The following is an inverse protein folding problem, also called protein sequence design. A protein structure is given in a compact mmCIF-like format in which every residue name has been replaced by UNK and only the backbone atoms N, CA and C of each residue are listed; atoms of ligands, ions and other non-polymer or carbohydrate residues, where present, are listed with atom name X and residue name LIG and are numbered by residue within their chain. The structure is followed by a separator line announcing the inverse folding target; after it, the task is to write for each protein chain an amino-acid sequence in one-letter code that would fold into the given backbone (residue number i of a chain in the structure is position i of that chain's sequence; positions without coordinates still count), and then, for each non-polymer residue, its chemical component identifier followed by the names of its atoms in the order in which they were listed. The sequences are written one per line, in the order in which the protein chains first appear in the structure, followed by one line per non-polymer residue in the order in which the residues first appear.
data_IF_454169916945
#
_entry.id   IF_454169916945
#
_cell.length_a   1.000
_cell.length_b   1.000
_cell.length_c   1.000
_cell.angle_alpha   90.00
_cell.angle_beta   90.00
_cell.angle_gamma   90.00
#
_symmetry.space_group_name_H-M   'P 1'
#
loop_
_entity.id
_entity.type
_entity.pdbx_description
1 polymer ?
#
# COMPACT_ATOMS: atom_id res chain seq x y z
N UNK A 1 -23.62 -1.95 5.02
CA UNK A 1 -23.25 -3.23 4.85
C UNK A 1 -22.29 -2.91 5.78
N UNK A 2 -22.00 -4.52 6.48
CA UNK A 2 -20.92 -4.99 7.65
C UNK A 2 -19.41 -5.06 7.38
N UNK A 3 -18.82 -4.08 7.93
CA UNK A 3 -17.34 -4.30 7.30
C UNK A 3 -16.63 -4.64 8.27
N UNK A 4 -15.36 -5.44 8.19
CA UNK A 4 -14.72 -6.31 8.80
C UNK A 4 -13.53 -5.68 8.80
N UNK A 5 -13.01 -4.05 8.25
CA UNK A 5 -12.09 -3.08 7.91
C UNK A 5 -10.79 -3.44 8.88
N UNK A 6 -11.08 -3.39 10.23
CA UNK A 6 -10.51 -3.54 11.55
C UNK A 6 -10.16 -4.78 11.82
N UNK A 7 -9.88 -5.55 11.41
CA UNK A 7 -9.37 -7.06 11.37
C UNK A 7 -8.21 -6.99 10.24
N UNK A 8 -6.76 -7.53 11.30
CA UNK A 8 -5.68 -7.11 10.33
C UNK A 8 -5.38 -8.14 9.71
N UNK A 9 -5.96 -9.32 10.11
CA UNK A 9 -5.63 -10.56 9.72
C UNK A 9 -6.29 -10.89 7.80
N UNK A 10 -5.92 -10.41 6.94
CA UNK A 10 -6.92 -10.40 5.68
C UNK A 10 -7.38 -11.98 5.36
N UNK A 11 -6.18 -13.45 5.68
CA UNK A 11 -7.11 -14.62 5.58
C UNK A 11 -8.35 -14.74 6.46
N UNK A 12 -8.55 -13.82 7.55
CA UNK A 12 -9.40 -14.32 8.55
C UNK A 12 -10.92 -13.05 8.29
N UNK A 13 -10.51 -12.06 7.62
CA UNK A 13 -11.55 -11.12 7.23
C UNK A 13 -12.11 -11.21 6.15
N UNK A 14 -10.83 -12.09 4.72
CA UNK A 14 -12.17 -13.01 4.10
C UNK A 14 -12.92 -14.14 4.69
N UNK A 15 -12.45 -14.84 5.28
CA UNK A 15 -13.18 -15.98 5.79
C UNK A 15 -14.57 -15.25 6.38
N UNK A 16 -14.73 -14.35 7.39
CA UNK A 16 -15.76 -14.26 7.64
C UNK A 16 -16.98 -12.72 6.74
N UNK A 17 -16.55 -12.53 5.83
CA UNK A 17 -17.17 -12.05 4.37
C UNK A 17 -17.55 -13.07 3.63
N UNK A 18 -16.83 -14.15 3.65
CA UNK A 18 -17.78 -15.37 2.66
C UNK A 18 -18.86 -15.75 4.17
N UNK A 19 -18.64 -16.19 4.87
CA UNK A 19 -19.48 -16.51 6.49
C UNK A 19 -20.51 -15.65 6.16
N UNK A 20 -20.07 -14.41 6.29
CA UNK A 20 -21.53 -13.43 6.39
C UNK A 20 -22.12 -13.30 4.97
N UNK A 21 -21.61 -13.27 3.81
CA UNK A 21 -22.77 -13.50 2.65
C UNK A 21 -23.38 -15.06 2.65
N UNK A 22 -22.66 -15.98 3.02
CA UNK A 22 -23.31 -17.35 3.41
C UNK A 22 -24.45 -17.21 4.33
N UNK A 23 -24.45 -16.83 5.21
CA UNK A 23 -25.69 -16.60 6.34
C UNK A 23 -26.68 -15.55 6.11
N UNK A 24 -26.54 -14.45 5.10
CA UNK A 24 -26.94 -13.63 4.49
C UNK A 24 -28.22 -14.44 3.59
N UNK A 25 -27.52 -15.55 2.47
CA UNK A 25 -27.86 -16.59 1.71
C UNK A 25 -29.15 -17.46 2.49
N UNK A 26 -28.42 -18.03 3.81
CA UNK A 26 -29.39 -18.80 4.50
C UNK A 26 -30.83 -18.34 4.77
N UNK A 27 -30.72 -16.82 5.37
CA UNK A 27 -31.62 -15.93 5.60
C UNK A 27 -32.09 -15.77 4.69
N UNK A 28 -32.19 -15.39 3.70
CA UNK A 28 -33.09 -15.46 1.76
C UNK A 28 -34.02 -16.70 1.62
N UNK A 29 -33.35 -17.60 2.23
CA UNK A 29 -33.56 -19.58 1.78
C UNK A 29 -34.55 -19.71 2.99
N UNK A 30 -34.92 -18.75 3.92
CA UNK A 30 -35.38 -19.49 4.78
C UNK A 30 -34.89 -20.55 5.97
N UNK A 31 -33.63 -20.64 5.72
CA UNK A 31 -33.09 -21.73 6.41
C UNK A 31 -32.38 -21.30 7.84
N UNK A 32 -33.26 -21.00 8.87
CA UNK A 32 -32.94 -20.17 10.18
C UNK A 32 -32.45 -20.72 11.20
N UNK A 33 -31.83 -22.03 11.24
CA UNK A 33 -30.89 -22.94 11.86
C UNK A 33 -29.47 -22.65 11.16
N UNK A 34 -29.80 -22.69 9.89
CA UNK A 34 -28.27 -22.41 9.13
C UNK A 34 -27.62 -21.09 9.53
N UNK A 35 -28.34 -19.98 9.23
CA UNK A 35 -28.34 -18.87 9.52
C UNK A 35 -27.86 -18.55 11.04
N UNK A 36 -28.72 -19.07 11.98
CA UNK A 36 -28.50 -18.83 13.35
C UNK A 36 -26.92 -19.35 14.11
N UNK A 37 -26.57 -20.59 13.25
CA UNK A 37 -25.31 -21.59 13.40
C UNK A 37 -24.11 -20.37 12.99
N UNK A 38 -24.28 -19.90 11.57
CA UNK A 38 -23.08 -19.30 10.91
C UNK A 38 -23.09 -17.83 11.76
N UNK A 39 -24.23 -17.14 11.99
CA UNK A 39 -24.25 -15.67 13.04
C UNK A 39 -23.20 -16.04 14.25
N UNK A 40 -23.97 -17.20 15.08
CA UNK A 40 -22.96 -17.78 16.38
C UNK A 40 -21.36 -17.84 15.79
N UNK A 41 -20.96 -18.14 15.03
CA UNK A 41 -19.57 -18.65 14.51
C UNK A 41 -18.68 -17.06 13.94
N UNK A 42 -19.48 -16.27 13.11
CA UNK A 42 -18.99 -14.90 13.38
C UNK A 42 -19.04 -14.53 14.26
N UNK A 43 -20.01 -14.23 15.25
CA UNK A 43 -19.81 -13.74 16.75
C UNK A 43 -18.89 -14.06 17.19
N UNK A 44 -18.30 -15.40 17.55
CA UNK A 44 -17.40 -15.81 18.82
C UNK A 44 -15.94 -15.19 17.95
N UNK A 45 -15.41 -15.77 16.58
CA UNK A 45 -14.54 -15.58 15.89
C UNK A 45 -13.90 -13.98 15.93
N UNK A 46 -15.02 -12.39 15.75
CA UNK A 46 -15.18 -11.55 16.15
C UNK A 46 -14.40 -11.15 17.76
N UNK A 47 -14.81 -11.72 18.19
CA UNK A 47 -14.97 -11.45 19.90
C UNK A 47 -13.58 -12.15 20.08
N UNK A 48 -13.14 -13.32 19.28
CA UNK A 48 -11.66 -13.67 19.79
C UNK A 48 -10.58 -13.43 18.95
N UNK A 49 -10.75 -12.84 17.98
CA UNK A 49 -10.08 -11.74 16.95
C UNK A 49 -9.57 -10.43 17.95
N UNK A 50 -10.56 -10.09 18.30
CA UNK A 50 -10.47 -8.60 19.60
C UNK A 50 -9.40 -8.90 20.59
N UNK A 51 -9.50 -10.24 21.71
CA UNK A 51 -9.02 -10.56 22.20
C UNK A 51 -7.74 -10.96 22.18
N UNK A 52 -7.50 -11.47 20.62
CA UNK A 52 -6.18 -11.87 20.17
C UNK A 52 -5.30 -10.97 19.65
N UNK A 53 -6.18 -9.89 19.25
CA UNK A 53 -5.01 -8.69 18.74
C UNK A 53 -4.96 -7.55 19.93
N UNK A 54 -4.86 -8.03 21.09
CA UNK A 54 -4.48 -7.05 21.95
C UNK A 54 -2.68 -7.22 22.20
N UNK A 55 -1.97 -6.00 22.31
CA UNK A 55 -0.47 -6.47 22.91
C UNK A 55 -0.16 -7.29 23.99
N UNK A 56 0.54 -8.07 23.70
CA UNK A 56 0.83 -9.11 24.91
C UNK A 56 1.39 -8.61 25.75
N UNK A 57 1.08 -8.59 27.11
CA UNK A 57 1.81 -7.49 28.45
C UNK A 57 2.88 -8.56 28.85
N UNK A 58 3.59 -9.50 27.88
CA UNK A 58 4.68 -10.05 28.13
C UNK A 58 4.19 -11.81 28.35
N UNK A 59 3.01 -12.31 28.31
CA UNK A 59 2.39 -12.94 29.27
C UNK A 59 2.20 -13.83 27.63
N UNK A 60 2.49 -15.16 28.09
CA UNK A 60 1.97 -16.27 26.74
C UNK A 60 -0.10 -16.07 26.35
N UNK A 61 0.14 -16.74 25.24
CA UNK A 61 -1.32 -16.29 24.30
C UNK A 61 -2.42 -17.48 25.16
N UNK A 62 -2.63 -17.21 26.40
CA UNK A 62 -4.26 -17.76 27.13
C UNK A 62 -4.89 -17.29 26.35
N UNK A 63 -5.35 -16.66 25.48
CA UNK A 63 -6.54 -16.18 23.93
C UNK A 63 -6.68 -17.35 23.63
N UNK A 64 -6.25 -18.28 23.34
CA UNK A 64 -6.28 -19.15 21.89
C UNK A 64 -6.87 -20.86 23.06
N UNK A 65 -7.31 -20.53 24.11
CA UNK A 65 -7.91 -21.44 24.64
C UNK A 65 -9.29 -21.02 25.70
N UNK A 66 -9.80 -19.83 25.01
CA UNK A 66 -11.19 -19.37 25.71
C UNK A 66 -12.21 -19.82 24.67
N UNK A 67 -12.72 -20.70 25.63
CA UNK A 67 -14.16 -20.71 25.29
C UNK A 67 -15.26 -19.76 24.50
N UNK A 68 -15.98 -20.01 24.10
CA UNK A 68 -17.56 -18.64 23.55
C UNK A 68 -17.78 -18.20 24.91
N UNK A 69 -17.91 -18.60 25.93
CA UNK A 69 -18.52 -18.19 27.49
C UNK A 69 -17.85 -16.97 27.82
N UNK A 70 -16.30 -17.59 27.52
CA UNK A 70 -15.08 -17.07 28.63
C UNK A 70 -14.87 -15.54 27.46
N UNK A 71 -14.66 -15.93 26.08
CA UNK A 71 -14.48 -14.72 25.28
C UNK A 71 -15.60 -13.59 25.23
N UNK A 72 -16.93 -13.68 25.96
CA UNK A 72 -17.64 -12.71 26.00
C UNK A 72 -17.33 -11.94 27.11
N UNK A 73 -17.27 -12.54 28.37
CA UNK A 73 -17.09 -12.24 29.80
C UNK A 73 -15.51 -11.28 29.44
N UNK A 74 -14.62 -11.59 28.79
CA UNK A 74 -13.36 -10.47 28.41
C UNK A 74 -13.33 -9.91 27.94
N UNK A 75 -14.39 -9.81 26.43
CA UNK A 75 -14.86 -8.78 26.14
C UNK A 75 -15.57 -7.28 26.40
N UNK A 76 -16.31 -8.26 27.37
CA UNK A 76 -17.05 -7.35 28.27
C UNK A 76 -15.95 -6.40 29.38
N UNK A 77 -15.27 -7.07 29.85
CA UNK A 77 -14.42 -6.59 30.95
C UNK A 77 -13.48 -5.33 30.18
N UNK A 78 -13.31 -5.89 29.12
CA UNK A 78 -12.49 -5.04 28.32
C UNK A 78 -13.15 -3.65 27.71
N UNK A 79 -14.11 -3.38 27.51
CA UNK A 79 -15.41 -2.60 27.39
C UNK A 79 -15.25 -2.94 25.81
N UNK A 80 -14.84 -3.64 25.22
CA UNK A 80 -15.33 -4.04 23.64
C UNK A 80 -16.22 -4.31 23.66
N UNK A 81 -17.34 -4.90 24.40
CA UNK A 81 -18.72 -4.71 23.84
C UNK A 81 -19.54 -4.20 25.48
N UNK A 82 -21.23 -3.84 25.15
CA UNK A 82 -21.69 -3.67 26.38
C UNK A 82 -22.66 -4.77 26.98
N UNK A 83 -22.99 -4.82 28.09
CA UNK A 83 -23.53 -6.11 28.65
C UNK A 83 -24.71 -6.11 27.90
N UNK A 84 -26.03 -5.01 27.56
CA UNK A 84 -26.71 -5.77 26.45
C UNK A 84 -26.29 -6.77 25.34
N UNK A 85 -25.07 -6.51 24.64
CA UNK A 85 -24.60 -6.74 23.73
C UNK A 85 -23.73 -8.34 24.26
N UNK A 86 -23.20 -8.70 25.46
CA UNK A 86 -22.47 -9.77 26.25
C UNK A 86 -24.38 -10.72 26.64
N UNK A 87 -25.53 -10.40 26.61
CA UNK A 87 -26.65 -10.48 26.94
C UNK A 87 -26.93 -11.53 25.91
N UNK A 88 -26.78 -10.62 24.78
CA UNK A 88 -27.45 -10.90 23.62
C UNK A 88 -26.35 -12.74 22.54
N UNK A 89 -25.23 -12.33 22.81
CA UNK A 89 -23.94 -12.98 22.32
C UNK A 89 -24.27 -14.41 23.60
N UNK A 90 -24.85 -14.40 24.56
CA UNK A 90 -24.75 -15.58 25.40
C UNK A 90 -26.46 -16.33 24.95
N UNK A 91 -27.20 -15.59 24.50
CA UNK A 91 -28.69 -16.13 23.69
C UNK A 91 -27.97 -17.03 22.08
N UNK A 92 -26.90 -15.85 21.47
CA UNK A 92 -26.37 -16.74 20.20
C UNK A 92 -25.85 -17.98 20.61
N UNK A 93 -25.09 -17.94 21.54
CA UNK A 93 -24.09 -18.85 21.73
C UNK A 93 -24.81 -20.26 22.23
N UNK A 94 -26.06 -20.31 22.22
CA UNK A 94 -26.94 -21.60 22.95
C UNK A 94 -27.54 -21.88 21.66
N UNK A 95 -28.00 -20.75 20.24
CA UNK A 95 -28.21 -20.81 18.79
C UNK A 95 -27.02 -21.96 18.09
N UNK A 96 -25.85 -21.73 18.47
CA UNK A 96 -24.61 -22.14 17.47
C UNK A 96 -24.58 -23.96 18.08
N UNK A 97 -25.00 -24.07 19.22
CA UNK A 97 -25.15 -25.43 19.72
C UNK A 97 -25.94 -26.10 19.09
N UNK A 98 -27.20 -26.13 18.44
CA UNK A 98 -28.25 -26.02 17.68
C UNK A 98 -27.94 -27.16 16.83
N UNK A 99 -26.68 -27.28 15.82
CA UNK A 99 -26.18 -28.00 15.39
C UNK A 99 -26.23 -29.28 15.71
N UNK A 100 -26.86 -29.84 17.01
CA UNK A 100 -26.69 -31.05 17.44
C UNK A 100 -28.11 -31.27 17.93
N UNK A 101 -28.97 -32.12 16.75
CA UNK A 101 -30.18 -32.25 16.91
C UNK A 101 -31.04 -33.00 18.06
N UNK A 102 -29.92 -33.78 18.89
CA UNK A 102 -30.36 -34.03 20.15
C UNK A 102 -30.82 -33.36 21.36
N UNK A 103 -29.83 -32.11 20.94
CA UNK A 103 -29.68 -31.33 22.03
C UNK A 103 -30.87 -30.32 22.22
N UNK A 104 -31.93 -30.32 21.07
CA UNK A 104 -33.07 -30.19 20.99
C UNK A 104 -34.57 -30.43 21.78
N UNK A 105 -34.22 -31.65 21.19
CA UNK A 105 -34.89 -32.48 21.92
C UNK A 105 -34.71 -32.78 23.57
N UNK A 106 -33.51 -32.78 24.32
CA UNK A 106 -33.07 -33.30 25.47
C UNK A 106 -33.33 -31.98 26.32
N UNK A 107 -33.28 -30.80 25.71
CA UNK A 107 -33.64 -29.46 26.99
C UNK A 107 -34.87 -28.70 26.69
N UNK A 108 -35.38 -28.99 25.45
CA UNK A 108 -36.67 -28.58 25.11
C UNK A 108 -36.59 -27.47 24.68
N UNK A 109 -35.96 -27.20 24.37
CA UNK A 109 -35.26 -25.82 23.35
C UNK A 109 -36.46 -25.37 22.24
N UNK A 110 -37.06 -24.81 21.54
CA UNK A 110 -37.83 -23.86 20.90
C UNK A 110 -37.43 -24.08 19.36
N UNK A 111 -37.81 -24.51 18.26
CA UNK A 111 -36.98 -24.65 16.99
C UNK A 111 -36.49 -23.36 16.89
N UNK A 112 -35.22 -22.95 15.93
CA UNK A 112 -35.21 -21.80 15.02
C UNK A 112 -36.32 -21.20 14.32
N UNK A 113 -36.64 -20.06 14.33
CA UNK A 113 -37.54 -19.14 13.69
C UNK A 113 -37.05 -18.05 13.30
N UNK A 114 -37.90 -17.41 11.97
CA UNK A 114 -37.61 -16.34 11.68
C UNK A 114 -36.94 -14.85 12.74
N UNK A 115 -37.70 -15.46 13.60
CA UNK A 115 -37.80 -13.75 15.12
C UNK A 115 -36.47 -14.09 15.50
N UNK A 116 -36.02 -15.39 15.96
CA UNK A 116 -34.71 -15.86 17.25
C UNK A 116 -33.61 -15.54 15.70
N UNK A 117 -34.13 -15.97 14.17
CA UNK A 117 -32.73 -15.84 13.06
C UNK A 117 -32.66 -13.98 13.25
N UNK A 118 -33.78 -13.29 13.28
CA UNK A 118 -33.49 -11.96 13.65
C UNK A 118 -32.34 -11.05 14.28
N UNK A 119 -33.13 -11.84 15.69
CA UNK A 119 -31.99 -11.53 17.08
C UNK A 119 -30.84 -11.78 16.77
N UNK A 120 -30.05 -13.01 15.76
CA UNK A 120 -28.98 -13.45 15.58
C UNK A 120 -28.08 -12.47 14.88
N UNK A 121 -28.81 -12.25 13.77
CA UNK A 121 -28.20 -11.53 12.61
C UNK A 121 -27.68 -10.49 12.65
N UNK A 122 -29.12 -9.46 13.86
CA UNK A 122 -28.46 -8.35 13.96
C UNK A 122 -27.77 -8.28 15.52
N UNK A 123 -27.21 -8.96 15.81
CA UNK A 123 -26.28 -8.92 16.69
C UNK A 123 -24.99 -8.73 16.27
N UNK A 124 -24.45 -9.44 15.06
CA UNK A 124 -23.77 -9.40 13.85
C UNK A 124 -23.26 -7.66 13.92
N UNK A 125 -24.31 -6.63 13.72
CA UNK A 125 -24.06 -5.92 13.37
C UNK A 125 -23.73 -4.80 14.50
N UNK A 126 -24.39 -5.04 15.78
CA UNK A 126 -24.12 -4.77 17.14
C UNK A 126 -22.20 -4.79 17.48
N UNK A 127 -21.96 -6.30 17.38
CA UNK A 127 -21.03 -6.55 17.56
C UNK A 127 -19.86 -5.89 16.51
N UNK A 128 -19.82 -5.87 15.39
CA UNK A 128 -19.23 -5.43 14.59
C UNK A 128 -19.04 -3.72 15.00
N UNK A 129 -20.14 -2.99 14.85
CA UNK A 129 -19.69 -1.40 15.42
C UNK A 129 -19.17 -1.27 17.05
N UNK A 130 -19.60 -2.59 17.93
CA UNK A 130 -18.92 -2.27 19.13
C UNK A 130 -17.63 -2.42 19.44
N UNK A 131 -17.22 -3.50 18.67
CA UNK A 131 -15.93 -4.45 18.51
C UNK A 131 -14.93 -3.02 17.76
N UNK A 132 -15.10 -2.96 16.80
CA UNK A 132 -14.52 -1.68 16.44
C UNK A 132 -14.55 -0.86 16.14
N UNK A 133 -15.48 -0.14 17.07
CA UNK A 133 -15.00 1.45 17.88
C UNK A 133 -14.17 1.25 19.03
N UNK A 134 -14.25 0.13 20.19
CA UNK A 134 -13.55 -0.13 20.83
C UNK A 134 -11.90 -0.38 20.24
N UNK A 135 -11.61 -1.17 19.39
CA UNK A 135 -10.41 -1.53 18.03
C UNK A 135 -9.82 0.21 17.83
N UNK A 136 -11.26 1.01 17.11
CA UNK A 136 -10.55 2.58 16.96
C UNK A 136 -9.86 3.14 18.31
N UNK A 137 -10.56 2.90 19.15
CA UNK A 137 -10.09 4.08 20.45
C UNK A 137 -8.60 3.32 20.41
N UNK A 138 -8.70 2.09 20.52
CA UNK A 138 -6.89 1.32 21.09
C UNK A 138 -5.69 1.15 19.90
N UNK A 139 -6.49 1.00 18.76
CA UNK A 139 -5.57 0.82 17.57
C UNK A 139 -5.12 1.81 16.87
N UNK A 140 -5.60 3.16 17.14
CA UNK A 140 -5.43 4.60 16.03
C UNK A 140 -5.89 4.05 14.77
N UNK A 141 -5.72 5.36 13.95
CA UNK A 141 -6.69 5.24 12.55
C UNK A 141 -5.83 4.13 11.79
N UNK A 142 -7.27 2.77 11.28
CA UNK A 142 -7.04 2.21 10.74
C UNK A 142 -6.22 2.81 8.71
N UNK A 143 -6.34 1.69 7.86
CA UNK A 143 -5.43 1.98 6.99
C UNK A 143 -5.85 2.91 6.14
N UNK A 144 -7.48 1.90 5.82
CA UNK A 144 -8.58 2.63 4.85
C UNK A 144 -8.97 3.92 5.56
N UNK A 145 -9.45 4.48 6.54
CA UNK A 145 -9.51 5.69 7.00
C UNK A 145 -8.12 6.72 6.72
N UNK A 146 -7.06 6.44 6.99
CA UNK A 146 -5.82 7.17 6.39
C UNK A 146 -6.31 7.44 4.87
N UNK A 147 -6.28 6.11 3.98
CA UNK A 147 -6.58 6.64 2.52
C UNK A 147 -7.85 7.67 2.78
N UNK A 148 -8.89 7.56 3.13
CA UNK A 148 -10.40 8.21 2.84
C UNK A 148 -9.84 9.32 3.13
N UNK A 149 -8.95 9.79 4.02
CA UNK A 149 -8.86 11.34 4.80
C UNK A 149 -8.25 11.54 3.62
N UNK A 150 -6.96 11.05 2.79
CA UNK A 150 -6.53 11.78 2.12
C UNK A 150 -6.96 11.96 0.51
N UNK A 151 -8.05 11.24 0.46
CA UNK A 151 -8.85 11.43 -0.91
C UNK A 151 -9.77 12.65 -0.45
N UNK A 152 -10.48 12.55 0.65
CA UNK A 152 -11.21 13.59 0.94
C UNK A 152 -10.90 14.68 1.10
N UNK A 153 -9.71 14.89 2.14
CA UNK A 153 -9.56 16.11 2.11
C UNK A 153 -8.16 16.60 1.57
N UNK A 154 -8.76 18.37 0.60
CA UNK A 154 -7.09 18.34 0.00
C UNK A 154 -6.19 18.97 0.88
N UNK A 155 -6.56 19.16 2.24
CA UNK A 155 -5.60 19.45 3.25
C UNK A 155 -4.78 18.54 4.05
N UNK A 156 -4.89 17.36 3.59
CA UNK A 156 -4.55 16.16 4.51
C UNK A 156 -2.96 15.89 4.72
N UNK A 157 -2.28 16.84 3.59
CA UNK A 157 -0.75 16.37 3.09
C UNK A 157 -0.08 16.73 4.68
N UNK A 158 -0.95 18.46 5.14
CA UNK A 158 -0.10 19.09 6.54
C UNK A 158 0.19 18.53 7.89
N UNK A 159 -0.90 17.68 7.80
CA UNK A 159 -1.95 16.90 9.25
C UNK A 159 -0.59 15.32 9.10
N UNK A 160 -0.20 15.04 8.17
CA UNK A 160 -0.27 13.21 7.53
C UNK A 160 0.85 12.92 8.75
N UNK A 161 2.15 13.75 9.16
CA UNK A 161 2.59 13.02 10.44
C UNK A 161 1.98 12.78 11.49
N UNK A 162 0.99 13.55 11.68
CA UNK A 162 0.11 13.50 13.22
C UNK A 162 -1.04 11.88 12.93
N UNK A 163 -1.51 12.17 11.47
CA UNK A 163 -2.25 10.98 11.28
C UNK A 163 -1.44 9.78 11.47
N UNK A 164 -0.11 9.44 10.80
CA UNK A 164 0.42 8.14 10.94
C UNK A 164 0.82 7.59 12.37
N UNK A 165 1.37 9.14 13.06
CA UNK A 165 1.78 8.86 14.36
C UNK A 165 1.59 7.46 15.34
N UNK A 166 0.00 7.28 15.41
CA UNK A 166 -0.67 6.69 16.09
C UNK A 166 -1.29 5.49 15.06
N UNK A 167 -0.49 4.80 13.73
CA UNK A 167 -1.07 4.12 12.77
C UNK A 167 -0.12 2.80 13.23
N UNK A 168 -0.70 1.80 13.44
CA UNK A 168 0.31 0.41 13.54
C UNK A 168 0.92 -0.38 12.53
N UNK A 169 2.25 -0.92 12.91
CA UNK A 169 2.96 -0.64 11.35
C UNK A 169 2.60 -1.65 10.79
N UNK A 170 1.05 -3.47 10.63
CA UNK A 170 0.80 -3.56 9.92
C UNK A 170 -0.15 -2.82 8.86
N UNK A 171 -0.97 -1.84 9.41
CA UNK A 171 -1.51 -1.29 8.59
C UNK A 171 -1.18 0.26 7.88
N UNK A 172 0.26 0.59 8.18
CA UNK A 172 0.94 1.07 7.55
C UNK A 172 1.62 0.52 6.25
N UNK A 173 1.84 -0.66 6.60
CA UNK A 173 2.49 -1.35 4.99
C UNK A 173 1.32 -1.86 4.29
N UNK A 174 -0.22 -2.48 5.15
CA UNK A 174 -1.32 -2.37 3.78
C UNK A 174 -1.72 -1.11 3.18
N UNK A 175 -1.33 0.42 4.06
CA UNK A 175 -1.64 0.91 2.97
C UNK A 175 -0.59 1.56 2.09
N UNK A 176 0.44 1.23 2.27
CA UNK A 176 1.88 1.15 1.36
C UNK A 176 1.70 0.63 0.09
N UNK A 177 1.51 -0.91 0.20
CA UNK A 177 1.46 -2.21 -0.34
C UNK A 177 0.14 -2.06 -1.40
N UNK A 178 -0.79 -2.04 -0.55
CA UNK A 178 -2.27 -2.72 -1.39
C UNK A 178 -3.00 -0.55 -1.58
N UNK A 179 -3.16 -0.38 -0.59
CA UNK A 179 -4.37 0.69 -0.82
C UNK A 179 -3.54 1.92 -1.61
N UNK A 180 -2.37 2.69 -1.23
CA UNK A 180 -2.70 3.78 -2.08
C UNK A 180 -1.95 3.47 -3.60
N UNK A 181 -1.46 2.01 -4.01
CA UNK A 181 -1.27 1.37 -5.63
C UNK A 181 -2.66 1.18 -5.70
N UNK A 182 -4.06 0.82 -5.48
CA UNK A 182 -5.31 0.40 -5.73
C UNK A 182 -5.42 1.91 -6.06
N UNK A 183 -5.75 2.89 -5.30
CA UNK A 183 -5.95 4.32 -5.19
C UNK A 183 -5.84 4.85 -5.89
N UNK A 184 -4.15 4.81 -6.57
CA UNK A 184 -3.81 5.28 -7.82
C UNK A 184 -4.26 4.83 -9.19
N UNK A 185 -4.36 3.77 -8.99
CA UNK A 185 -4.58 2.54 -10.50
C UNK A 185 -6.02 3.18 -10.68
N UNK A 186 -6.98 3.33 -9.97
CA UNK A 186 -8.69 3.78 -10.34
C UNK A 186 -8.62 5.09 -10.89
N UNK A 187 -7.93 5.76 -10.95
CA UNK A 187 -7.66 6.81 -11.12
C UNK A 187 -6.84 7.97 -12.67
N UNK A 188 -6.42 6.92 -13.06
CA UNK A 188 -5.54 6.98 -14.54
C UNK A 188 -6.39 7.20 -15.86
N UNK A 189 -7.99 6.73 -15.68
CA UNK A 189 -8.79 7.16 -16.36
C UNK A 189 -9.51 8.75 -16.51
N UNK A 190 -9.02 9.02 -15.54
CA UNK A 190 -9.19 10.44 -15.49
C UNK A 190 -8.52 11.56 -15.28
N UNK A 191 -7.36 11.63 -15.76
CA UNK A 191 -6.55 12.60 -16.06
C UNK A 191 -6.12 13.92 -15.29
N UNK A 192 -7.81 14.23 -14.74
CA UNK A 192 -7.63 15.89 -14.23
C UNK A 192 -7.12 16.31 -12.83
N UNK A 193 -7.32 15.42 -11.83
CA UNK A 193 -6.79 15.30 -10.73
C UNK A 193 -5.24 15.26 -10.35
N UNK A 194 -4.21 16.16 -10.44
CA UNK A 194 -3.04 16.31 -10.32
C UNK A 194 -3.06 16.12 -8.86
N UNK A 195 -3.84 16.80 -8.27
CA UNK A 195 -3.41 17.65 -6.98
C UNK A 195 -3.96 15.87 -6.22
N UNK A 196 -4.68 15.12 -6.65
CA UNK A 196 -4.77 14.08 -5.70
C UNK A 196 -3.58 12.82 -5.84
N UNK A 197 -3.21 12.59 -7.13
CA UNK A 197 -1.75 12.14 -7.36
C UNK A 197 -0.80 12.66 -6.21
N UNK A 198 -0.66 13.63 -6.39
CA UNK A 198 0.52 14.54 -5.78
C UNK A 198 0.02 14.24 -4.38
N UNK A 199 -1.34 14.15 -3.63
CA UNK A 199 -1.44 13.86 -1.92
C UNK A 199 -1.68 12.46 -2.23
N UNK A 200 -1.53 11.43 -2.89
CA UNK A 200 -1.01 10.45 -2.83
C UNK A 200 0.43 9.32 -3.09
N UNK A 201 1.01 10.14 -3.71
CA UNK A 201 2.43 10.15 -3.80
C UNK A 201 2.93 10.50 -2.12
N UNK A 202 2.55 12.04 -1.88
CA UNK A 202 3.27 12.60 -0.94
C UNK A 202 3.02 11.73 0.45
N UNK A 203 1.44 11.27 0.62
CA UNK A 203 0.95 9.87 1.63
C UNK A 203 2.29 8.90 1.45
N UNK A 204 2.20 8.04 -0.08
CA UNK A 204 3.32 7.31 0.61
C UNK A 204 4.44 7.08 0.94
N UNK A 205 5.45 8.59 0.29
CA UNK A 205 6.74 9.05 0.96
C UNK A 205 6.57 8.91 2.69
N UNK A 206 5.12 9.66 3.17
CA UNK A 206 5.08 9.85 4.50
C UNK A 206 5.36 8.80 5.31
N UNK A 207 4.22 7.47 4.62
CA UNK A 207 3.84 6.30 5.01
C UNK A 207 5.62 5.16 4.79
N UNK A 208 6.23 5.55 4.16
CA UNK A 208 7.91 4.89 3.72
C UNK A 208 8.68 5.70 5.41
N UNK A 209 8.61 6.80 5.35
CA UNK A 209 9.55 7.40 6.29
C UNK A 209 9.39 7.19 8.07
N UNK A 210 7.88 6.51 8.03
CA UNK A 210 7.09 6.21 9.29
C UNK A 210 7.60 4.49 9.55
N UNK A 211 8.29 3.96 8.44
CA UNK A 211 7.90 2.34 8.65
C UNK A 211 9.65 2.07 9.62
N UNK A 212 9.83 1.25 9.89
CA UNK A 212 11.07 0.70 10.33
C UNK A 212 11.99 0.46 9.37
N UNK A 213 13.00 0.65 9.13
CA UNK A 213 14.03 -0.14 7.81
C UNK A 213 13.72 -1.68 7.31
N UNK A 214 13.70 -2.78 7.91
CA UNK A 214 13.14 -3.73 7.27
C UNK A 214 12.05 -3.86 6.80
N UNK A 215 11.04 -2.46 7.10
CA UNK A 215 9.32 -2.84 6.37
C UNK A 215 9.80 -1.76 5.12
N UNK A 216 10.62 -0.88 5.47
CA UNK A 216 10.95 -0.02 3.95
C UNK A 216 11.18 -0.77 2.96
N UNK A 217 12.23 -1.94 3.45
CA UNK A 217 13.24 -2.74 1.98
C UNK A 217 11.76 -3.89 1.63
N UNK A 218 11.05 -4.16 2.52
CA UNK A 218 9.83 -4.92 1.95
C UNK A 218 8.93 -4.23 1.07
N UNK A 219 8.52 -2.67 1.04
CA UNK A 219 7.55 -2.09 0.45
C UNK A 219 8.46 -1.36 -1.02
N UNK A 220 10.03 -1.45 -0.65
CA UNK A 220 10.91 -1.03 -2.00
C UNK A 220 11.12 -2.66 -2.58
N UNK A 221 11.04 -3.71 -2.46
CA UNK A 221 11.22 -5.03 -2.78
C UNK A 221 9.90 -5.55 -4.06
N UNK A 222 8.84 -4.74 -3.43
CA UNK A 222 7.64 -4.30 -4.31
C UNK A 222 7.32 -4.11 -5.65
N UNK A 223 8.42 -3.09 -5.50
CA UNK A 223 8.70 -2.43 -6.86
C UNK A 223 9.34 -3.38 -7.62
N UNK A 224 10.75 -3.97 -7.45
CA UNK A 224 11.21 -5.01 -7.50
C UNK A 224 10.70 -5.89 -8.47
N UNK A 225 9.27 -6.60 -7.48
CA UNK A 225 8.86 -7.60 -8.08
C UNK A 225 7.90 -7.15 -8.92
N UNK A 226 7.20 -5.86 -9.31
CA UNK A 226 6.09 -5.65 -10.02
C UNK A 226 7.19 -5.56 -11.55
N UNK A 227 8.39 -4.89 -11.25
CA UNK A 227 9.67 -4.54 -12.49
C UNK A 227 10.04 -6.15 -13.12
N UNK A 228 9.67 -6.99 -12.83
CA UNK A 228 9.73 -8.48 -13.17
C UNK A 228 8.96 -9.21 -13.07
N UNK A 229 7.33 -8.86 -13.00
CA UNK A 229 6.10 -10.04 -13.46
C UNK A 229 5.32 -9.22 -13.71
N UNK A 230 5.12 -7.80 -13.65
CA UNK A 230 4.12 -6.96 -13.86
C UNK A 230 4.21 -6.24 -15.63
N UNK A 231 2.69 -5.91 -15.64
CA UNK A 231 2.52 -4.96 -17.03
C UNK A 231 3.53 -4.04 -17.19
N UNK A 232 4.21 -3.41 -18.48
CA UNK A 232 4.53 -1.96 -18.43
C UNK A 232 3.33 -1.18 -17.48
N UNK A 233 2.00 -0.94 -18.16
CA UNK A 233 1.38 0.28 -17.46
C UNK A 233 1.43 0.14 -15.59
N UNK A 234 1.10 -1.02 -15.03
CA UNK A 234 1.45 -1.02 -13.57
C UNK A 234 2.59 -0.32 -13.00
N UNK A 235 4.00 -0.85 -13.84
CA UNK A 235 5.57 -0.68 -13.61
C UNK A 235 5.59 1.10 -14.01
N UNK A 236 5.36 1.61 -14.73
CA UNK A 236 5.03 3.00 -14.90
C UNK A 236 4.29 3.56 -14.29
N UNK A 237 2.96 3.48 -13.67
CA UNK A 237 2.14 3.66 -12.60
C UNK A 237 2.89 3.72 -11.35
N UNK A 238 3.72 2.79 -10.78
CA UNK A 238 3.76 2.64 -9.75
C UNK A 238 5.18 3.45 -9.66
N UNK A 239 6.49 3.55 -10.74
CA UNK A 239 6.93 4.40 -10.74
C UNK A 239 6.99 5.80 -10.63
N UNK A 240 6.49 6.28 -11.50
CA UNK A 240 5.87 8.07 -11.39
C UNK A 240 5.40 8.10 -10.30
N UNK A 241 4.36 7.11 -9.35
CA UNK A 241 3.67 7.92 -8.90
C UNK A 241 4.35 7.42 -7.36
N UNK A 242 5.03 6.39 -7.43
CA UNK A 242 5.85 6.48 -5.76
C UNK A 242 7.46 6.00 -6.00
N UNK A 243 7.91 5.12 -6.40
CA UNK A 243 9.41 4.67 -6.86
C UNK A 243 10.11 5.47 -6.81
N UNK A 244 10.94 6.07 -5.85
CA UNK A 244 12.38 7.59 -6.21
C UNK A 244 13.81 6.99 -6.30
N UNK A 245 14.27 6.99 -7.03
CA UNK A 245 15.60 6.47 -7.19
C UNK A 245 16.44 6.49 -5.95
N UNK A 246 16.43 7.34 -4.84
CA UNK A 246 17.00 7.23 -3.49
C UNK A 246 16.61 5.69 -2.61
N UNK A 247 15.73 5.25 -3.33
CA UNK A 247 14.63 4.09 -2.71
C UNK A 247 15.85 3.05 -3.62
N UNK A 248 16.53 3.18 -3.81
CA UNK A 248 17.78 1.89 -4.38
C UNK A 248 18.29 1.27 -3.15
N UNK A 249 18.55 2.67 -2.14
CA UNK A 249 19.49 2.10 -1.45
C UNK A 249 18.76 1.26 -0.08
N UNK A 250 17.10 1.06 0.04
CA UNK A 250 16.39 0.29 0.57
C UNK A 250 15.79 -1.03 0.46
N UNK A 251 16.30 -1.40 -1.64
CA UNK A 251 16.06 -2.68 -2.54
C UNK A 251 16.75 -3.28 -1.98
N UNK A 252 16.69 -4.88 -1.83
CA UNK A 252 17.06 -5.67 -1.13
C UNK A 252 18.54 -5.55 -2.35
N UNK A 253 19.63 -5.96 -2.17
CA UNK A 253 21.12 -6.50 -2.88
C UNK A 253 20.13 -7.04 -4.41
N UNK A 254 19.96 -8.58 -4.66
CA UNK A 254 19.69 -8.95 -5.42
C UNK A 254 18.57 -8.44 -6.21
N UNK A 255 17.91 -7.33 -6.14
CA UNK A 255 17.24 -6.80 -7.10
C UNK A 255 17.68 -5.06 -7.46
N UNK A 256 18.60 -4.82 -6.93
CA UNK A 256 18.79 -3.39 -7.51
C UNK A 256 19.36 -3.09 -8.41
N UNK A 257 20.20 -3.86 -9.15
CA UNK A 257 20.73 -3.65 -10.38
C UNK A 257 19.53 -4.03 -11.20
N UNK A 258 18.85 -4.80 -11.27
CA UNK A 258 16.90 -4.33 -12.36
C UNK A 258 16.46 -3.07 -11.83
N UNK A 259 16.11 -2.86 -10.97
CA UNK A 259 15.78 -1.86 -10.96
C UNK A 259 16.27 -0.27 -10.90
N UNK A 260 17.83 -0.43 -11.03
CA UNK A 260 18.40 0.40 -11.42
C UNK A 260 18.54 0.80 -13.47
N UNK A 261 18.38 -0.94 -13.86
CA UNK A 261 18.45 -0.67 -15.17
C UNK A 261 17.04 -0.38 -16.04
N UNK A 262 16.01 -0.66 -14.74
CA UNK A 262 14.77 -0.17 -15.21
C UNK A 262 14.66 1.55 -15.12
N UNK A 263 15.12 1.92 -14.43
CA UNK A 263 14.97 3.36 -14.21
C UNK A 263 15.75 3.67 -15.46
N UNK A 264 17.11 3.74 -15.14
CA UNK A 264 17.92 4.02 -17.12
C UNK A 264 17.16 3.80 -17.90
N UNK A 265 16.73 3.13 -18.42
CA UNK A 265 15.93 2.73 -19.75
C UNK A 265 14.55 3.62 -19.66
N UNK A 266 14.17 4.11 -18.45
CA UNK A 266 12.37 4.81 -18.71
C UNK A 266 13.32 6.36 -18.91
N UNK A 267 14.66 6.57 -18.86
CA UNK A 267 14.92 8.18 -19.48
C UNK A 267 15.10 8.18 -21.19
N UNK A 268 14.88 7.18 -21.53
CA UNK A 268 14.91 7.24 -23.11
C UNK A 268 13.93 7.95 -23.73
N UNK A 269 13.65 7.67 -25.38
CA UNK A 269 12.98 7.98 -26.11
C UNK A 269 11.48 7.76 -25.18
N UNK A 270 10.64 8.96 -25.61
CA UNK A 270 9.35 9.59 -24.80
C UNK A 270 9.07 9.51 -23.36
N UNK A 271 10.47 9.85 -23.10
CA UNK A 271 10.48 10.07 -21.30
C UNK A 271 9.57 11.56 -20.73
N UNK A 272 8.75 11.00 -19.98
CA UNK A 272 8.20 12.46 -19.15
C UNK A 272 9.04 13.02 -18.32
N UNK A 273 8.58 13.80 -17.53
CA UNK A 273 8.81 14.89 -16.55
C UNK A 273 8.38 13.74 -15.49
N UNK A 274 7.89 13.08 -14.87
CA UNK A 274 7.57 12.30 -14.09
C UNK A 274 8.72 10.65 -14.12
N UNK A 275 9.30 10.70 -15.36
CA UNK A 275 10.20 9.64 -14.81
C UNK A 275 11.06 10.28 -14.52
N UNK A 276 11.69 11.50 -15.14
CA UNK A 276 12.64 12.30 -14.40
C UNK A 276 13.03 12.27 -12.93
N UNK A 277 11.48 12.68 -12.66
CA UNK A 277 11.01 12.89 -11.28
C UNK A 277 11.50 11.73 -10.40
N UNK A 278 11.38 10.30 -10.58
CA UNK A 278 11.89 9.32 -10.22
C UNK A 278 12.91 8.66 -10.29
N UNK A 279 13.30 9.17 -11.15
CA UNK A 279 15.43 8.64 -11.70
C UNK A 279 15.88 10.00 -10.64
N UNK A 280 14.94 11.02 -10.18
CA UNK A 280 16.35 12.16 -9.28
C UNK A 280 16.63 11.45 -8.03
N UNK A 281 18.47 11.74 -8.33
CA UNK A 281 19.46 10.42 -7.16
C UNK A 281 19.59 9.98 -7.37
N UNK A 282 19.46 8.96 -8.53
CA UNK A 282 20.21 8.02 -9.09
C UNK A 282 21.99 8.11 -9.47
N UNK A 283 22.42 9.10 -9.18
CA UNK A 283 23.71 9.73 -9.50
C UNK A 283 24.73 8.57 -8.62
N UNK A 284 23.95 8.56 -6.61
CA UNK A 284 24.69 8.07 -5.95
C UNK A 284 24.77 6.08 -6.27
N UNK A 285 24.19 5.54 -7.19
CA UNK A 285 24.25 4.41 -7.61
C UNK A 285 24.76 4.15 -8.62
N UNK A 286 25.20 5.15 -9.71
CA UNK A 286 25.79 4.80 -10.99
C UNK A 286 27.03 4.43 -10.99
N UNK A 287 27.66 3.14 -11.76
CA UNK A 287 28.67 2.72 -11.63
C UNK A 287 29.23 2.82 -13.08
N UNK A 288 30.69 2.75 -13.27
CA UNK A 288 31.31 3.20 -14.60
C UNK A 288 30.36 2.60 -15.40
N UNK A 289 30.36 1.48 -15.27
CA UNK A 289 29.40 0.81 -16.67
C UNK A 289 28.05 1.38 -16.94
N UNK A 290 28.02 2.15 -16.51
CA UNK A 290 26.03 2.71 -16.75
C UNK A 290 26.01 3.64 -17.77
N UNK A 291 27.45 4.58 -17.61
CA UNK A 291 28.49 6.05 -18.07
C UNK A 291 27.35 5.44 -19.35
N UNK A 292 27.79 4.39 -20.46
CA UNK A 292 27.54 4.79 -22.12
C UNK A 292 25.83 4.69 -21.94
N UNK A 293 25.11 4.08 -20.98
CA UNK A 293 23.47 3.78 -20.88
C UNK A 293 22.68 5.09 -20.29
N UNK A 294 23.67 5.75 -19.57
CA UNK A 294 23.21 7.13 -18.76
C UNK A 294 23.19 7.95 -20.12
N UNK A 295 24.32 8.28 -20.68
CA UNK A 295 24.51 9.39 -21.66
C UNK A 295 23.65 9.25 -22.80
N UNK A 296 23.36 7.77 -23.62
CA UNK A 296 22.74 7.54 -24.57
C UNK A 296 21.37 8.01 -24.22
N UNK A 297 21.01 7.87 -22.99
CA UNK A 297 19.22 8.11 -22.55
C UNK A 297 19.30 9.25 -22.85
N UNK A 298 19.98 10.09 -21.99
CA UNK A 298 20.40 11.65 -21.98
C UNK A 298 20.15 12.27 -23.38
N UNK A 299 21.10 11.54 -24.23
CA UNK A 299 21.27 12.01 -26.19
C UNK A 299 19.85 11.89 -26.74
N UNK A 300 19.31 11.02 -26.11
CA UNK A 300 17.75 10.98 -26.60
C UNK A 300 16.79 11.14 -26.47
N UNK A 301 16.64 11.65 -24.99
CA UNK A 301 15.82 12.72 -24.78
C UNK A 301 16.27 14.13 -24.91
N UNK A 302 17.24 14.78 -24.94
CA UNK A 302 17.42 15.97 -25.80
C UNK A 302 17.29 16.23 -26.98
N UNK A 303 17.51 14.85 -27.71
CA UNK A 303 17.41 15.24 -29.19
C UNK A 303 15.86 15.10 -29.79
N UNK A 304 15.29 14.44 -29.19
CA UNK A 304 13.68 13.72 -29.43
C UNK A 304 13.37 14.80 -30.16
N UNK A 305 12.64 14.80 -31.23
CA UNK A 305 11.95 15.74 -31.54
C UNK A 305 10.36 15.98 -31.37
N UNK A 306 10.06 14.18 -30.80
CA UNK A 306 8.26 14.27 -29.91
C UNK A 306 8.60 15.07 -29.01
N UNK A 307 9.94 15.24 -27.96
CA UNK A 307 9.91 16.29 -26.52
C UNK A 307 9.14 17.85 -27.06
N UNK A 308 8.04 17.91 -25.85
CA UNK A 308 8.16 19.31 -25.60
C UNK A 308 9.04 19.82 -25.03
N UNK A 309 9.33 21.42 -25.44
CA UNK A 309 10.18 21.76 -24.69
C UNK A 309 10.62 21.86 -22.83
N UNK A 310 9.78 21.59 -22.26
CA UNK A 310 10.03 21.61 -20.45
C UNK A 310 10.60 20.44 -20.34
N UNK A 311 10.26 19.03 -21.22
CA UNK A 311 11.05 17.77 -20.74
C UNK A 311 12.62 18.39 -20.96
N UNK A 312 13.12 18.59 -22.52
CA UNK A 312 14.67 19.00 -22.24
C UNK A 312 15.09 19.58 -21.19
N UNK A 313 14.45 20.99 -21.06
CA UNK A 313 15.18 21.77 -19.59
C UNK A 313 14.91 20.55 -18.40
N UNK A 314 14.04 19.99 -18.06
CA UNK A 314 13.96 19.32 -17.18
C UNK A 314 15.13 18.07 -16.65
N UNK A 315 15.27 17.83 -18.00
CA UNK A 315 16.10 16.87 -18.36
C UNK A 315 17.56 17.36 -17.90
N UNK A 316 17.88 18.76 -18.62
CA UNK A 316 19.30 18.94 -18.06
C UNK A 316 19.48 19.71 -17.02
N UNK A 317 18.60 20.23 -16.47
CA UNK A 317 18.95 20.41 -14.96
C UNK A 317 18.77 19.18 -14.17
N UNK A 318 18.37 18.27 -14.60
CA UNK A 318 18.39 16.84 -13.74
C UNK A 318 20.01 16.17 -13.79
N UNK A 319 20.55 16.48 -15.12
CA UNK A 319 21.58 15.79 -15.20
C UNK A 319 22.65 16.92 -14.46
N UNK A 320 22.71 17.95 -14.49
CA UNK A 320 23.67 18.96 -13.73
C UNK A 320 23.37 18.59 -12.35
N UNK A 321 22.13 18.16 -11.44
CA UNK A 321 22.24 18.13 -10.34
C UNK A 321 22.48 16.53 -10.35
N UNK A 322 22.45 15.57 -10.89
CA UNK A 322 22.72 13.95 -10.29
C UNK A 322 24.72 14.18 -10.82
N UNK A 323 24.85 15.64 -11.54
CA UNK A 323 26.60 15.06 -11.19
C UNK A 323 27.07 15.16 -9.67
N UNK A 324 26.49 15.81 -8.94
CA UNK A 324 27.28 16.32 -7.80
C UNK A 324 27.28 14.68 -7.09
N UNK A 325 26.59 13.80 -7.44
CA UNK A 325 26.34 12.52 -6.65
C UNK A 325 26.85 11.42 -7.41
N UNK A 326 27.72 11.74 -8.31
CA UNK A 326 28.53 10.38 -9.26
C UNK A 326 29.70 10.10 -8.98
N UNK A 327 30.77 9.22 -8.76
CA UNK A 327 32.30 9.10 -8.84
C UNK A 327 32.66 10.01 -9.44
N UNK A 328 34.28 10.58 -9.99
CA UNK A 328 34.94 10.67 -10.78
C UNK A 328 35.04 9.69 -11.97
N UNK A 329 35.52 8.40 -11.45
CA UNK A 329 35.44 7.67 -12.56
C UNK A 329 34.38 7.69 -13.67
N UNK A 330 33.14 7.58 -13.02
CA UNK A 330 31.74 7.60 -13.51
C UNK A 330 32.05 8.93 -14.27
N UNK A 331 32.07 10.22 -14.16
CA UNK A 331 32.26 11.34 -14.65
C UNK A 331 33.08 11.26 -16.08
N UNK A 332 34.72 10.53 -15.75
CA UNK A 332 35.01 10.59 -16.84
C UNK A 332 34.91 9.82 -18.08
N UNK A 333 34.05 8.76 -17.41
CA UNK A 333 33.18 7.62 -18.55
C UNK A 333 32.06 8.23 -19.46
N UNK A 334 31.24 9.44 -18.89
CA UNK A 334 30.43 9.82 -19.31
C UNK A 334 30.85 10.73 -20.08
N UNK A 335 31.61 11.51 -20.19
CA UNK A 335 32.71 12.87 -20.58
C UNK A 335 32.89 12.10 -21.52
N UNK A 336 34.17 11.39 -21.79
CA UNK A 336 34.32 10.47 -23.27
C UNK A 336 33.09 10.29 -23.84
N UNK A 337 31.92 9.75 -23.63
CA UNK A 337 30.87 9.13 -23.92
C UNK A 337 29.83 10.18 -24.67
N UNK A 338 29.66 11.09 -24.06
CA UNK A 338 29.35 12.25 -24.35
C UNK A 338 30.09 13.16 -25.45
N UNK A 339 31.24 13.09 -25.74
CA UNK A 339 32.23 13.33 -26.86
C UNK A 339 32.02 12.65 -27.96
N UNK A 340 32.22 11.20 -27.99
CA UNK A 340 31.59 10.21 -29.53
C UNK A 340 30.47 10.80 -29.65
N UNK A 341 29.53 11.15 -28.36
CA UNK A 341 28.04 11.25 -28.80
C UNK A 341 27.59 12.89 -30.09
N UNK A 342 28.73 13.82 -29.56
CA UNK A 342 28.62 15.02 -30.28
C UNK A 342 29.29 14.95 -31.65
N UNK A 343 30.41 14.40 -31.72
CA UNK A 343 31.29 13.93 -33.05
C UNK A 343 29.98 13.45 -33.75
N UNK A 344 29.47 12.17 -33.56
CA UNK A 344 28.35 11.93 -34.04
C UNK A 344 27.71 12.58 -34.77
N UNK A 345 27.01 12.95 -33.78
CA UNK A 345 25.86 14.10 -34.22
C UNK A 345 26.07 15.29 -35.41
N UNK A 346 27.44 15.75 -35.03
CA UNK A 346 28.10 17.06 -35.82
C UNK A 346 28.44 15.86 -37.51
N UNK A 347 28.84 14.78 -37.34
CA UNK A 347 29.24 13.99 -38.69
C UNK A 347 27.80 14.08 -39.69
N UNK A 348 26.50 13.70 -38.63
CA UNK A 348 25.00 13.60 -39.39
C UNK A 348 24.48 14.87 -39.62
N UNK A 349 25.30 15.91 -39.53
CA UNK A 349 24.51 17.33 -39.65
C UNK A 349 24.08 18.14 -38.74
N UNK A 350 24.03 17.47 -37.50
CA UNK A 350 22.90 17.93 -36.41
C UNK A 350 23.76 18.74 -35.50
N UNK A 351 24.00 20.19 -36.16
CA UNK A 351 24.72 20.38 -34.87
C UNK A 351 24.00 21.42 -33.78
N UNK A 352 22.86 21.72 -34.29
CA UNK A 352 21.70 22.46 -32.99
C UNK A 352 22.15 21.39 -32.07
N UNK A 353 21.71 19.97 -31.75
CA UNK A 353 22.10 18.78 -30.80
C UNK A 353 23.28 18.82 -30.18
N UNK A 354 24.45 19.04 -31.20
CA UNK A 354 25.90 18.87 -30.73
C UNK A 354 25.86 19.85 -29.76
N UNK A 355 25.79 21.21 -30.14
CA UNK A 355 25.20 21.79 -28.81
C UNK A 355 25.04 22.02 -27.98
N UNK A 356 23.73 21.32 -28.00
CA UNK A 356 23.10 21.36 -27.02
C UNK A 356 23.55 20.40 -25.63
N UNK A 357 24.54 19.04 -26.23
CA UNK A 357 25.25 18.28 -25.59
C UNK A 357 26.57 19.07 -25.08
N UNK A 358 26.75 19.47 -25.89
CA UNK A 358 28.60 20.63 -25.14
C UNK A 358 28.27 21.18 -24.18
N UNK A 359 27.13 22.28 -24.47
CA UNK A 359 26.62 23.31 -23.53
C UNK A 359 25.90 22.53 -21.71
N UNK A 360 25.43 21.33 -21.90
CA UNK A 360 25.11 20.60 -20.72
C UNK A 360 26.77 19.83 -20.51
N UNK A 361 27.24 19.65 -20.84
CA UNK A 361 28.80 19.50 -20.78
C UNK A 361 29.76 20.48 -19.92
N UNK A 362 29.42 21.37 -20.65
CA UNK A 362 30.31 22.59 -19.89
C UNK A 362 29.55 23.22 -18.43
N UNK A 363 28.65 22.98 -18.47
CA UNK A 363 28.20 23.45 -17.17
C UNK A 363 28.12 22.59 -16.53
N UNK A 364 28.33 21.10 -16.23
CA UNK A 364 29.00 20.03 -15.39
C UNK A 364 30.27 19.84 -15.40
N UNK A 365 30.86 20.61 -15.89
CA UNK A 365 32.57 20.70 -15.68
C UNK A 365 33.36 22.03 -15.43
N UNK A 366 32.16 22.96 -14.76
CA UNK A 366 32.39 24.26 -13.70
C UNK A 366 32.33 23.73 -12.26
N UNK A 367 33.49 23.31 -11.63
CA UNK A 367 33.33 23.12 -9.93
C UNK A 367 32.23 24.27 -9.60
N UNK A 368 31.43 23.78 -8.99
CA UNK A 368 30.68 24.76 -7.93
C UNK A 368 31.02 24.10 -6.50
#
# INVERSE_FOLDING_TARGET
MTEFDYIEHGGLRAALESDYIEMQRCVEAEAWKSAQVLAGSIVESLLMDFLVSRPSDGGKPATLRLDFSDAIKECLKEKAITERTADLCAVVRSYRNLIHPARLVRLGEASPTKASCGIAVGLIDLITSEVGDSRRLAVGLTAEQVLAKVVADTKSGSLMKHLLSGVRESHLMRLAKVLLPEALAEHEAEFDDIGRVGRLTATFRAVLAALPPARQTEVADEFALLVRQGSEQEIDRYRRGFFRAPDLQTVSPQYRDMVKDHLLSALGVGVQIADIRAATGIGRFLSTGDAAVWVNNLVRATVSKSGVMPVRKWMHEFVVAEHGFVSPEFEQAAFDRMDKSIERLERNGDAVNAELIRSTKLEIEIPF
#
